data_IF_992636728002
#
_entry.id   IF_992636728002
#
_cell.length_a   1.000
_cell.length_b   1.000
_cell.length_c   1.000
_cell.angle_alpha   90.00
_cell.angle_beta   90.00
_cell.angle_gamma   90.00
#
_symmetry.space_group_name_H-M   'P 1'
#
loop_
_entity.id
_entity.type
_entity.pdbx_description
1 polymer ?
#
# COMPACT_ATOMS: atom_id res chain seq x y z
N UNK A 1 0.64 -23.97 -10.68
CA UNK A 1 -0.40 -22.78 -9.75
C UNK A 1 -0.59 -21.77 -11.19
N UNK A 2 -2.18 -21.27 -11.55
CA UNK A 2 -2.36 -20.74 -12.63
C UNK A 2 -3.14 -19.48 -11.78
N UNK A 3 -2.84 -18.63 -12.26
CA UNK A 3 -3.54 -17.34 -11.77
C UNK A 3 -4.65 -17.20 -12.58
N UNK A 4 -5.76 -17.38 -11.88
CA UNK A 4 -6.98 -17.47 -12.51
C UNK A 4 -7.81 -16.05 -12.39
N UNK A 5 -7.37 -15.08 -12.48
CA UNK A 5 -8.19 -14.33 -12.75
C UNK A 5 -7.30 -12.83 -13.51
N UNK A 6 -8.15 -12.48 -15.04
CA UNK A 6 -7.81 -11.84 -16.37
C UNK A 6 -7.34 -10.41 -16.22
N UNK A 7 -7.62 -9.72 -14.97
CA UNK A 7 -7.48 -8.42 -14.68
C UNK A 7 -6.45 -7.95 -14.07
N UNK A 8 -5.72 -8.78 -13.57
CA UNK A 8 -4.70 -8.46 -12.90
C UNK A 8 -3.47 -9.11 -12.66
N UNK A 9 -3.05 -9.79 -14.46
CA UNK A 9 -1.91 -10.21 -14.56
C UNK A 9 -0.38 -8.98 -14.42
N UNK A 10 -0.17 -9.38 -13.32
CA UNK A 10 1.56 -8.64 -13.65
C UNK A 10 1.95 -8.78 -11.99
N UNK A 11 2.71 -9.47 -11.14
CA UNK A 11 3.92 -9.90 -10.36
C UNK A 11 3.24 -10.26 -8.82
N UNK A 12 4.48 -11.82 -8.94
CA UNK A 12 4.23 -12.57 -7.57
C UNK A 12 5.03 -12.01 -6.64
N UNK A 13 5.41 -10.53 -6.83
CA UNK A 13 6.34 -9.70 -5.52
C UNK A 13 5.16 -9.16 -4.42
N UNK A 14 5.37 -9.02 -3.24
CA UNK A 14 5.39 -8.53 -2.59
C UNK A 14 4.85 -6.47 -3.06
N UNK A 15 3.86 -6.27 -3.01
CA UNK A 15 4.12 -4.73 -3.65
C UNK A 15 4.85 -4.05 -2.84
N UNK A 16 4.60 -3.89 -1.53
CA UNK A 16 5.09 -3.09 -0.83
C UNK A 16 6.10 -4.21 -0.01
N UNK A 17 7.29 -3.77 0.47
CA UNK A 17 8.09 -4.81 1.33
C UNK A 17 7.65 -4.95 2.74
N UNK A 18 8.02 -6.38 2.75
CA UNK A 18 7.25 -6.58 4.29
C UNK A 18 7.24 -5.73 5.30
N UNK A 19 7.55 -4.98 5.63
CA UNK A 19 8.10 -4.28 6.78
C UNK A 19 6.87 -2.52 6.62
N UNK A 20 6.99 -2.59 5.62
CA UNK A 20 5.95 -1.09 4.85
C UNK A 20 4.61 -1.62 5.18
N UNK A 21 3.97 -0.45 5.87
CA UNK A 21 2.25 -0.52 6.00
C UNK A 21 2.38 0.86 5.71
N UNK A 22 1.27 1.38 4.99
CA UNK A 22 0.86 2.22 4.61
C UNK A 22 -0.59 2.89 5.20
N UNK A 23 -0.80 4.36 5.62
CA UNK A 23 -2.25 4.42 6.23
C UNK A 23 -3.37 4.04 4.84
N UNK A 24 -4.51 3.61 5.67
CA UNK A 24 -5.71 3.26 5.02
C UNK A 24 -6.21 4.26 3.87
N UNK A 25 -6.00 3.56 2.55
CA UNK A 25 -6.46 4.51 1.82
C UNK A 25 -5.27 4.95 0.75
N UNK A 26 -4.05 5.09 1.86
CA UNK A 26 -2.94 5.62 1.04
C UNK A 26 -2.15 4.55 -0.33
N UNK A 27 -2.44 3.30 -0.14
CA UNK A 27 -2.19 2.20 -0.64
C UNK A 27 -3.15 1.04 -0.78
N UNK A 28 -3.53 0.85 -2.52
CA UNK A 28 -4.20 -0.85 -2.83
C UNK A 28 -4.02 -1.82 -1.97
N UNK A 29 -3.00 -2.17 -2.42
CA UNK A 29 -2.39 -3.47 -1.68
C UNK A 29 -1.88 -3.73 -0.11
N UNK A 30 -1.91 -2.48 0.72
CA UNK A 30 -1.76 -2.22 1.79
C UNK A 30 -3.33 -2.42 2.72
N UNK A 31 -4.65 -1.85 2.16
CA UNK A 31 -5.32 -1.72 2.40
C UNK A 31 -5.88 -3.37 2.51
N UNK A 32 -5.52 -4.07 1.36
CA UNK A 32 -5.82 -5.76 1.94
C UNK A 32 -5.77 -5.92 2.93
N UNK A 33 -4.98 -5.64 4.53
CA UNK A 33 -4.56 -5.65 5.75
C UNK A 33 -5.28 -5.03 6.65
N UNK A 34 -6.37 -4.75 6.79
CA UNK A 34 -7.40 -4.01 7.62
C UNK A 34 -6.62 -4.46 8.99
N UNK A 35 -6.23 -4.96 9.72
CA UNK A 35 -5.99 -5.71 11.03
C UNK A 35 -4.62 -5.06 11.27
N UNK A 36 -4.00 -5.02 10.45
CA UNK A 36 -2.47 -4.60 10.93
C UNK A 36 -2.52 -3.11 11.25
N UNK A 37 -3.15 -2.27 9.98
CA UNK A 37 -3.69 -0.73 9.66
C UNK A 37 -4.27 -0.87 11.02
N UNK A 38 -5.57 -1.87 11.41
CA UNK A 38 -6.44 -1.58 13.09
C UNK A 38 -5.37 -1.40 14.24
N UNK A 39 -4.10 -2.19 13.70
CA UNK A 39 -3.66 -2.53 15.13
C UNK A 39 -2.47 -1.27 15.01
N UNK A 40 -1.97 -0.13 13.83
CA UNK A 40 -1.09 0.67 14.08
C UNK A 40 -1.83 2.12 14.83
N UNK A 41 -3.76 1.67 14.07
CA UNK A 41 -4.51 3.00 14.70
C UNK A 41 -4.82 3.04 16.24
N UNK A 42 -4.85 1.81 16.75
CA UNK A 42 -5.31 1.76 17.87
C UNK A 42 -4.08 2.07 19.14
N UNK A 43 -3.30 1.69 18.22
CA UNK A 43 -1.72 1.92 19.33
C UNK A 43 -0.79 3.18 19.11
N UNK A 44 -1.61 4.04 17.94
CA UNK A 44 -0.46 5.14 17.79
C UNK A 44 0.59 5.08 17.32
N UNK A 45 0.68 4.27 16.42
CA UNK A 45 1.75 3.69 16.16
C UNK A 45 2.07 4.49 13.99
N UNK A 46 2.83 4.72 14.10
CA UNK A 46 2.78 5.95 12.49
C UNK A 46 2.69 4.86 11.71
N UNK A 47 1.87 5.23 10.89
CA UNK A 47 2.32 4.38 9.42
C UNK A 47 3.47 5.10 8.63
N UNK A 48 3.83 4.07 7.83
CA UNK A 48 5.33 4.15 6.54
C UNK A 48 4.75 5.24 6.12
N UNK A 49 6.31 6.02 6.13
CA UNK A 49 6.00 7.87 5.64
C UNK A 49 5.56 8.68 6.73
N UNK A 50 5.16 8.60 8.06
CA UNK A 50 4.41 9.49 8.55
C UNK A 50 5.55 10.15 9.35
N UNK A 51 6.65 9.55 9.55
CA UNK A 51 7.49 10.15 10.79
C UNK A 51 7.73 9.00 11.68
N UNK A 52 8.72 8.08 12.10
CA UNK A 52 8.94 7.61 13.05
C UNK A 52 8.31 6.10 13.19
N UNK A 53 7.92 5.52 12.10
CA UNK A 53 7.55 4.23 12.09
C UNK A 53 8.36 3.27 12.44
N UNK A 54 8.06 1.70 12.44
CA UNK A 54 9.09 0.73 12.55
C UNK A 54 9.52 0.27 11.17
N UNK A 55 9.62 0.54 10.20
CA UNK A 55 10.15 0.65 9.23
C UNK A 55 11.06 1.58 9.00
N UNK A 56 10.98 2.97 9.74
CA UNK A 56 11.73 4.30 9.22
C UNK A 56 13.06 4.05 10.57
N UNK A 57 12.40 3.30 11.67
CA UNK A 57 13.26 3.08 12.92
C UNK A 57 14.52 2.20 12.46
N UNK A 58 14.19 1.43 10.89
CA UNK A 58 15.45 0.50 11.29
C UNK A 58 16.48 0.94 9.91
N UNK A 59 15.35 1.72 9.04
CA UNK A 59 16.05 2.23 7.65
C UNK A 59 16.10 3.67 7.48
N UNK A 60 16.45 4.10 6.57
CA UNK A 60 16.31 5.52 6.33
C UNK A 60 15.42 5.42 5.00
N UNK A 61 14.27 6.43 4.83
CA UNK A 61 13.60 6.47 3.68
C UNK A 61 14.39 6.48 2.23
N UNK A 62 15.41 6.92 1.96
CA UNK A 62 16.16 6.57 0.89
C UNK A 62 16.06 4.83 0.76
N UNK A 63 16.60 3.91 1.60
CA UNK A 63 16.92 2.56 1.52
C UNK A 63 15.27 2.30 1.70
N UNK A 64 14.03 2.62 1.91
CA UNK A 64 13.09 1.69 2.38
C UNK A 64 12.25 1.92 0.65
N UNK A 65 12.44 3.31 0.14
CA UNK A 65 11.83 3.74 -1.19
C UNK A 65 13.08 3.27 -2.51
N UNK A 66 13.77 2.25 -2.16
CA UNK A 66 14.79 1.29 -3.29
C UNK A 66 13.61 0.24 -3.68
N UNK A 67 12.72 -0.21 -2.73
CA UNK A 67 11.41 -1.52 -3.31
C UNK A 67 10.52 -0.29 -3.70
N UNK A 68 10.47 -0.69 -5.48
CA UNK A 68 9.58 0.23 -6.27
C UNK A 68 8.24 0.92 -5.90
N UNK A 69 7.62 -0.18 -5.06
CA UNK A 69 6.18 -0.10 -4.58
C UNK A 69 5.90 0.21 -2.86
N UNK A 70 7.05 0.60 -2.68
CA UNK A 70 7.02 1.36 -0.81
C UNK A 70 6.74 2.97 -1.35
N UNK A 71 6.83 3.35 -2.38
CA UNK A 71 6.17 4.58 -2.61
C UNK A 71 5.06 4.35 -2.93
N UNK A 72 5.00 5.18 -1.82
CA UNK A 72 3.31 5.50 -2.17
C UNK A 72 2.37 6.29 -2.88
N UNK A 73 1.81 5.68 -3.95
CA UNK A 73 1.07 6.71 -4.87
C UNK A 73 -0.77 6.37 -5.01
N UNK A 74 -0.96 7.15 -4.55
CA UNK A 74 -2.60 6.74 -4.32
C UNK A 74 -2.73 6.66 -6.24
N UNK A 75 -3.32 5.54 -6.62
CA UNK A 75 -3.59 5.50 -7.97
C UNK A 75 -4.19 7.15 -8.58
N UNK A 76 -4.17 7.93 -9.62
CA UNK A 76 -4.94 8.94 -9.99
C UNK A 76 -6.45 8.43 -9.89
N UNK A 77 -7.53 9.31 -9.67
CA UNK A 77 -8.42 8.63 -9.92
C UNK A 77 -9.04 8.32 -11.28
N UNK A 78 -9.24 7.08 -11.11
CA UNK A 78 -9.95 6.20 -12.99
C UNK A 78 -10.86 7.38 -12.81
N UNK A 79 -10.51 7.47 -15.16
CA UNK A 79 -11.72 8.43 -15.74
C UNK A 79 -12.94 7.70 -14.74
N UNK A 80 -13.75 9.01 -15.22
CA UNK A 80 -15.40 9.36 -14.82
C UNK A 80 -15.93 8.13 -15.36
N UNK A 81 -16.29 7.24 -14.38
CA UNK A 81 -17.38 6.13 -15.11
C UNK A 81 -18.48 6.69 -15.67
N UNK A 82 -18.69 6.52 -16.73
CA UNK A 82 -19.99 7.22 -18.17
C UNK A 82 -21.15 7.02 -17.54
N UNK A 83 -21.45 7.40 -16.63
CA UNK A 83 -23.01 7.57 -16.19
C UNK A 83 -23.61 7.29 -17.90
N UNK A 84 -24.27 5.88 -17.51
CA UNK A 84 -25.42 5.38 -18.32
C UNK A 84 -26.24 6.61 -18.15
N UNK A 85 -26.80 7.54 -19.20
CA UNK A 85 -28.09 7.66 -19.54
C UNK A 85 -29.60 6.57 -19.29
N UNK A 86 -30.05 6.91 -18.29
CA UNK A 86 -31.20 5.70 -18.32
C UNK A 86 -32.47 6.74 -19.35
#
# INVERSE_FOLDING_TARGET
MACGNPVFDGCPFPHCDQTVLHAPGACYYCDHYPNLQNVRINNAIPFSGEGGSPDEKRRSREVIDRWGGNRAVKPPPGPPVPRRRL
#
